data_IF_717969608162
#
_entry.id   IF_717969608162
#
_cell.length_a   1.000
_cell.length_b   1.000
_cell.length_c   1.000
_cell.angle_alpha   90.00
_cell.angle_beta   90.00
_cell.angle_gamma   90.00
#
_symmetry.space_group_name_H-M   'P 1'
#
loop_
_entity.id
_entity.type
_entity.pdbx_description
1 polymer ?
#
# COMPACT_ATOMS: atom_id res chain seq x y z
N UNK A 1 -6.91 10.58 -5.86
CA UNK A 1 -7.14 8.85 -5.96
C UNK A 1 -6.00 8.62 -5.91
N UNK A 2 -5.29 7.17 -5.35
CA UNK A 2 -4.42 6.98 -5.77
C UNK A 2 -4.33 5.51 -4.76
N UNK A 3 -3.65 4.26 -5.17
CA UNK A 3 -3.79 2.69 -4.52
C UNK A 3 -1.90 2.69 -4.11
N UNK A 4 -1.34 2.46 -3.16
CA UNK A 4 -0.21 2.23 -2.97
C UNK A 4 0.00 1.12 -2.19
N UNK A 5 0.95 0.15 -2.49
CA UNK A 5 1.26 -1.19 -2.35
C UNK A 5 2.65 -0.83 -1.48
N UNK A 6 2.89 -1.12 -0.23
CA UNK A 6 4.04 -1.64 0.43
C UNK A 6 4.21 -2.57 0.81
N UNK A 7 4.97 -3.47 -0.10
CA UNK A 7 5.55 -4.63 -0.16
C UNK A 7 6.73 -5.03 1.11
N UNK A 8 6.82 -5.63 1.33
CA UNK A 8 7.21 -5.79 3.50
C UNK A 8 7.31 -7.45 3.58
N UNK A 9 8.08 -8.25 4.23
CA UNK A 9 8.72 -8.99 4.91
C UNK A 9 7.17 -9.83 5.76
N UNK A 10 6.97 -10.71 6.01
CA UNK A 10 5.47 -11.64 6.89
C UNK A 10 6.08 -11.30 8.43
N UNK A 11 7.52 -11.15 8.98
CA UNK A 11 8.33 -10.77 10.01
C UNK A 11 7.94 -9.77 10.42
N UNK A 12 7.37 -8.33 9.55
CA UNK A 12 6.74 -7.08 10.01
C UNK A 12 5.47 -7.60 9.75
N UNK A 13 4.84 -8.25 9.74
CA UNK A 13 3.41 -8.26 9.85
C UNK A 13 2.50 -7.78 10.88
N UNK A 14 2.74 -7.90 12.24
CA UNK A 14 2.44 -7.10 13.65
C UNK A 14 2.84 -5.74 13.51
N UNK A 15 3.61 -5.24 12.64
CA UNK A 15 4.39 -3.56 12.75
C UNK A 15 3.25 -3.39 11.45
N UNK A 16 2.55 -3.35 10.99
CA UNK A 16 1.61 -2.74 10.06
C UNK A 16 1.44 -0.82 10.08
N UNK A 17 1.17 -0.65 11.77
CA UNK A 17 0.92 0.83 12.38
C UNK A 17 2.04 1.59 12.33
N UNK A 18 3.16 0.63 12.57
CA UNK A 18 4.52 1.50 12.55
C UNK A 18 4.81 1.86 10.86
N UNK A 19 4.59 0.96 10.43
CA UNK A 19 4.85 0.75 8.57
C UNK A 19 4.17 2.30 7.90
N UNK A 20 2.58 2.16 8.19
CA UNK A 20 1.70 3.65 7.51
C UNK A 20 2.38 4.68 8.26
N UNK A 21 2.50 4.95 9.91
CA UNK A 21 2.83 5.70 10.14
C UNK A 21 3.79 6.45 9.79
N UNK A 22 4.87 5.58 9.82
CA UNK A 22 6.28 6.16 9.04
C UNK A 22 6.29 6.67 7.48
N UNK A 23 5.40 5.98 6.75
CA UNK A 23 5.03 5.68 5.15
C UNK A 23 4.41 8.13 5.20
N UNK A 24 3.60 7.52 5.91
CA UNK A 24 2.97 8.79 6.00
C UNK A 24 3.57 10.41 6.36
N UNK A 25 4.57 10.13 7.39
CA UNK A 25 5.37 11.19 7.70
C UNK A 25 6.37 11.36 6.56
N UNK A 26 6.79 10.45 5.61
CA UNK A 26 7.58 10.98 4.78
C UNK A 26 6.88 11.09 3.50
N UNK A 27 6.38 10.83 3.20
CA UNK A 27 5.62 11.09 1.48
C UNK A 27 4.29 11.57 1.12
N UNK A 28 3.44 11.59 2.42
CA UNK A 28 1.88 11.99 2.80
C UNK A 28 1.59 12.64 4.00
N UNK A 29 2.20 13.98 4.85
CA UNK A 29 1.52 13.63 5.78
C UNK A 29 0.44 14.67 6.08
N UNK A 30 -0.03 15.01 5.24
CA UNK A 30 -1.29 15.64 5.07
C UNK A 30 -2.59 14.96 5.11
N UNK A 31 -2.31 13.32 4.20
CA UNK A 31 -3.32 12.86 4.15
C UNK A 31 -3.44 11.71 5.59
N UNK A 32 -3.36 12.00 6.59
CA UNK A 32 -3.75 10.68 7.51
C UNK A 32 -4.94 9.94 7.74
N UNK A 33 -5.97 10.87 7.55
CA UNK A 33 -7.57 10.82 7.50
C UNK A 33 -8.26 10.10 6.55
N UNK A 34 -7.22 10.35 4.84
CA UNK A 34 -8.48 10.40 4.17
C UNK A 34 -7.62 8.80 3.25
N UNK A 35 -7.72 7.58 3.92
CA UNK A 35 -7.40 6.38 3.39
C UNK A 35 -7.83 5.12 4.09
N UNK A 36 -7.66 3.99 3.25
CA UNK A 36 -8.20 2.75 4.19
C UNK A 36 -6.78 2.04 3.91
N UNK A 37 -6.05 1.34 4.68
CA UNK A 37 -5.05 -0.03 4.94
C UNK A 37 -5.78 -1.56 4.46
N UNK A 38 -5.69 -1.96 3.80
CA UNK A 38 -5.78 -3.80 3.50
C UNK A 38 -4.53 -4.41 3.62
N UNK A 39 -4.37 -5.18 4.50
CA UNK A 39 -3.55 -5.72 4.83
C UNK A 39 -3.49 -7.38 3.63
N UNK A 40 -2.97 -7.56 2.95
CA UNK A 40 -2.97 -8.83 1.96
C UNK A 40 -1.78 -9.79 2.54
N UNK A 41 -2.16 -10.62 3.08
CA UNK A 41 -1.71 -12.55 3.27
C UNK A 41 -1.00 -12.62 1.99
N UNK A 42 0.63 -13.13 2.71
CA UNK A 42 1.29 -13.19 1.81
C UNK A 42 1.12 -14.83 1.26
N UNK A 43 1.10 -14.94 -0.21
CA UNK A 43 1.10 -15.93 -0.58
C UNK A 43 1.90 -17.30 -0.64
N UNK A 44 2.34 -17.77 -1.85
CA UNK A 44 3.37 -18.90 -1.44
C UNK A 44 4.82 -17.96 -1.39
N UNK A 45 5.42 -17.04 -0.71
CA UNK A 45 6.34 -16.25 -0.59
C UNK A 45 6.34 -15.36 1.02
N UNK A 46 7.24 -15.50 1.18
CA UNK A 46 7.75 -14.33 2.88
C UNK A 46 7.07 -13.12 2.54
N UNK A 47 6.81 -12.68 1.54
CA UNK A 47 6.22 -10.92 1.18
C UNK A 47 4.55 -10.65 1.07
N UNK A 48 4.57 -10.27 2.05
CA UNK A 48 3.38 -9.47 2.54
C UNK A 48 2.86 -8.23 1.65
N UNK A 49 1.82 -7.42 1.62
CA UNK A 49 1.34 -6.10 1.07
C UNK A 49 0.87 -5.57 1.74
N UNK A 50 1.16 -4.42 2.44
CA UNK A 50 -0.53 -3.43 2.86
C UNK A 50 -0.87 -2.61 1.82
N UNK A 51 -1.92 -2.47 1.31
CA UNK A 51 -2.35 -2.05 0.30
C UNK A 51 -3.15 -0.40 1.13
N UNK A 52 -2.57 0.93 0.69
CA UNK A 52 -3.34 2.25 0.71
C UNK A 52 -4.16 2.68 0.14
N UNK A 53 -5.39 2.86 -0.07
CA UNK A 53 -6.32 3.77 -0.60
C UNK A 53 -6.50 5.13 -0.54
N UNK A 54 -5.42 5.64 -1.14
CA UNK A 54 -5.47 7.59 -0.71
C UNK A 54 -6.33 7.95 -1.50
N UNK A 55 -7.19 8.40 -0.80
CA UNK A 55 -8.04 9.43 -1.27
C UNK A 55 -9.43 8.66 -0.97
N UNK A 56 -9.70 7.77 -0.55
CA UNK A 56 -10.99 6.73 -0.48
C UNK A 56 -12.50 7.40 0.02
N UNK A 57 -12.58 8.05 0.89
CA UNK A 57 -13.59 9.02 0.99
C UNK A 57 -13.72 9.90 1.02
N UNK A 58 -12.70 11.22 -0.10
CA UNK A 58 -13.54 12.21 -0.65
C UNK A 58 -13.89 11.69 -2.17
N UNK A 59 -13.04 10.09 -2.41
CA UNK A 59 -13.66 9.74 -3.85
C UNK A 59 -13.68 8.24 -3.52
N UNK A 60 -15.32 8.09 -3.51
CA UNK A 60 -16.01 6.59 -2.95
C UNK A 60 -15.55 6.05 -4.03
N UNK A 61 -15.69 6.25 -5.55
CA UNK A 61 -16.21 5.80 -6.74
C UNK A 61 -15.74 5.84 -7.51
N UNK A 62 -14.25 4.72 -8.07
CA UNK A 62 -13.02 4.95 -8.95
C UNK A 62 -13.17 3.81 -9.98
N UNK A 63 -12.37 4.38 -11.11
CA UNK A 63 -12.02 2.64 -11.65
C UNK A 63 -10.98 2.32 -11.36
N UNK A 64 -10.98 1.14 -10.54
CA UNK A 64 -9.99 0.51 -9.81
C UNK A 64 -8.70 0.25 -11.54
N UNK A 65 -9.00 -0.10 -12.33
CA UNK A 65 -8.28 -0.27 -13.51
C UNK A 65 -7.26 1.12 -14.47
N UNK A 66 -8.38 2.13 -13.66
CA UNK A 66 -7.10 3.70 -14.23
C UNK A 66 -6.16 4.28 -13.36
N UNK A 67 -6.91 4.18 -11.85
CA UNK A 67 -6.52 4.50 -10.90
C UNK A 67 -4.59 4.81 -10.99
N UNK A 68 -3.99 5.71 -10.29
CA UNK A 68 -2.94 5.37 -10.28
C UNK A 68 -2.28 4.74 -9.22
N UNK A 69 -1.10 3.73 -9.62
CA UNK A 69 -0.11 2.64 -8.29
C UNK A 69 0.95 3.30 -7.78
N UNK A 70 1.26 3.31 -6.66
CA UNK A 70 2.62 3.28 -6.58
C UNK A 70 2.60 2.07 -5.86
N UNK A 71 4.31 1.32 -5.69
CA UNK A 71 4.48 0.43 -4.97
C UNK A 71 6.21 0.63 -4.55
N UNK A 72 6.16 -0.08 -3.38
CA UNK A 72 7.45 0.52 -2.21
C UNK A 72 8.36 -0.73 -1.99
N UNK A 73 8.97 -1.07 -1.87
CA UNK A 73 9.66 -2.00 -1.17
C UNK A 73 9.96 -1.77 0.44
N UNK A 74 9.61 -1.93 1.25
CA UNK A 74 9.63 -1.83 2.74
C UNK A 74 11.29 -2.75 3.03
N UNK A 75 11.73 -1.99 3.58
CA UNK A 75 13.36 -2.31 4.50
C UNK A 75 13.11 -1.57 6.11
N UNK A 76 13.26 -2.53 6.83
CA UNK A 76 13.45 -2.65 8.32
C UNK A 76 15.16 -2.08 8.43
N UNK A 77 15.24 -1.23 8.99
CA UNK A 77 16.95 -1.44 9.26
C UNK A 77 16.67 -0.79 11.22
N UNK A 78 16.81 0.58 11.24
CA UNK A 78 16.52 0.92 12.87
C UNK A 78 14.78 1.84 12.69
N UNK A 79 14.33 2.24 11.71
CA UNK A 79 13.45 2.65 11.26
C UNK A 79 12.81 1.92 9.92
N UNK A 80 11.70 2.05 9.53
CA UNK A 80 11.19 1.65 7.89
C UNK A 80 11.60 2.65 6.85
N UNK A 81 12.47 2.23 6.14
CA UNK A 81 12.36 2.78 4.53
C UNK A 81 11.57 2.28 3.69
N UNK A 82 11.93 3.09 2.56
CA UNK A 82 10.89 2.70 1.20
C UNK A 82 11.31 2.98 0.03
N UNK A 83 11.56 1.80 -0.57
CA UNK A 83 12.30 2.14 -2.26
C UNK A 83 11.25 2.06 -3.09
N UNK A 84 10.76 3.59 -3.94
CA UNK A 84 9.81 2.97 -4.86
C UNK A 84 10.58 2.56 -5.93
N UNK A 85 9.51 1.06 -6.27
CA UNK A 85 9.39 0.62 -7.56
C UNK A 85 8.94 0.87 -8.60
N UNK A 86 9.88 0.10 -9.93
CA UNK A 86 9.62 0.81 -11.44
C UNK A 86 7.56 0.22 -12.06
N UNK A 87 7.60 0.57 -12.65
CA UNK A 87 5.87 0.22 -13.45
C UNK A 87 5.88 -1.02 -13.56
N UNK A 88 6.95 -1.64 -13.75
CA UNK A 88 6.24 -3.30 -13.60
C UNK A 88 5.96 -3.34 -12.32
N UNK A 89 6.40 -3.59 -11.87
CA UNK A 89 5.88 -3.88 -9.81
C UNK A 89 4.58 -3.03 -9.97
N UNK A 90 4.31 -2.18 -10.20
CA UNK A 90 2.83 -1.58 -10.54
C UNK A 90 2.01 -2.50 -11.33
N UNK A 91 2.37 -2.69 -12.64
CA UNK A 91 1.57 -3.81 -13.56
C UNK A 91 1.06 -5.20 -12.39
N UNK A 92 1.92 -5.49 -12.02
CA UNK A 92 1.83 -6.71 -11.05
C UNK A 92 0.85 -6.34 -9.85
N UNK A 93 1.17 -5.51 -9.17
CA UNK A 93 0.51 -4.88 -7.92
C UNK A 93 -1.25 -4.72 -8.53
N UNK A 94 -1.04 -3.85 -9.57
CA UNK A 94 -2.63 -4.04 -9.89
C UNK A 94 -3.14 -5.50 -10.49
N UNK A 95 -2.73 -6.47 -11.31
CA UNK A 95 -3.50 -7.38 -11.41
C UNK A 95 -3.83 -8.03 -10.15
N UNK A 96 -3.41 -7.74 -8.72
CA UNK A 96 -3.10 -8.77 -7.69
C UNK A 96 -4.27 -7.77 -6.64
N UNK A 97 -3.90 -6.89 -7.12
CA UNK A 97 -5.24 -6.43 -6.15
C UNK A 97 -6.89 -5.95 -6.96
N UNK A 98 -7.08 -6.54 -8.35
CA UNK A 98 -8.14 -6.65 -9.01
C UNK A 98 -9.40 -7.32 -8.54
N UNK A 99 -9.13 -7.87 -7.66
CA UNK A 99 -10.28 -8.04 -6.70
C UNK A 99 -10.40 -7.38 -5.43
N UNK A 100 -9.59 -6.28 -5.14
CA UNK A 100 -9.56 -5.89 -3.68
C UNK A 100 -10.37 -4.21 -4.15
N UNK A 101 -11.62 -4.43 -3.63
CA UNK A 101 -12.42 -3.49 -3.51
C UNK A 101 -11.50 -2.07 -3.10
N UNK A 102 -12.30 -0.82 -3.26
CA UNK A 102 -11.55 0.65 -3.28
C UNK A 102 -12.49 0.95 -1.57
N UNK A 103 -11.35 1.34 -0.53
CA UNK A 103 -11.63 2.13 0.25
C UNK A 103 -12.47 1.39 1.95
N UNK A 104 -12.86 0.60 1.43
CA UNK A 104 -13.60 -0.54 2.65
C UNK A 104 -13.18 -1.90 3.01
N UNK A 105 -13.86 -2.52 4.12
CA UNK A 105 -14.14 -3.92 4.32
C UNK A 105 -15.28 -4.55 3.30
#
# INVERSE_FOLDING_TARGET
PKRIVLRFHVKHELEEAAINERFFKLYAPEIVDDYYSHLMAPNESCMTHIVLDLGCKTNPVVDIRAIAYEVYKVKRKDEFDFEKLNSAACKLARSRCKTLNWGTD
#
